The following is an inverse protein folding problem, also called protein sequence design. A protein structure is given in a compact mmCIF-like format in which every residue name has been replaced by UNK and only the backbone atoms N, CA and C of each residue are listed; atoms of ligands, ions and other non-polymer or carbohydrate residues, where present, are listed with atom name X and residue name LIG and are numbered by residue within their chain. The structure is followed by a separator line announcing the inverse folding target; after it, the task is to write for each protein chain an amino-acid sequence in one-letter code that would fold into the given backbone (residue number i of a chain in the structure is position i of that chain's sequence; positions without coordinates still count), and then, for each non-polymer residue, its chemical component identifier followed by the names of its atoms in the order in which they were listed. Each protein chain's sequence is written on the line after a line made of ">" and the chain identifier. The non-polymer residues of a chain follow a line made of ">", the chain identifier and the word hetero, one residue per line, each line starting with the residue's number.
data_IF_739103084617
#
_entry.id   IF_739103084617
#
_cell.length_a   1.000
_cell.length_b   1.000
_cell.length_c   1.000
_cell.angle_alpha   90.00
_cell.angle_beta   90.00
_cell.angle_gamma   90.00
#
_symmetry.space_group_name_H-M   'P 1'
#
loop_
_entity.id
_entity.type
_entity.pdbx_description
1 polymer ?
#
# COMPACT_ATOMS: atom_id res chain seq x y z
N UNK A 1 -21.91 2.03 -1.12
CA UNK A 1 -21.94 1.43 -2.36
C UNK A 1 -20.47 1.07 -2.99
N UNK A 2 -19.65 1.00 -2.07
CA UNK A 2 -17.69 0.93 -2.02
C UNK A 2 -17.32 -0.15 -2.07
N UNK A 3 -18.09 -1.58 -1.68
CA UNK A 3 -17.47 -3.01 -1.16
C UNK A 3 -17.16 -3.80 -2.60
N UNK A 4 -17.53 -3.41 -4.20
CA UNK A 4 -17.46 -3.86 -4.66
C UNK A 4 -16.13 -3.95 -5.90
N UNK A 5 -15.72 -2.79 -6.03
CA UNK A 5 -14.62 -2.61 -7.11
C UNK A 5 -13.40 -2.94 -7.42
N UNK A 6 -13.05 -3.13 -6.55
CA UNK A 6 -11.63 -4.53 -6.93
C UNK A 6 -11.86 -6.10 -7.58
N UNK A 7 -12.98 -6.48 -6.38
CA UNK A 7 -13.93 -7.79 -7.39
C UNK A 7 -14.17 -7.46 -8.77
N UNK A 8 -15.05 -6.58 -8.75
CA UNK A 8 -15.70 -6.09 -10.77
C UNK A 8 -14.42 -6.04 -10.94
N UNK A 9 -13.84 -5.15 -11.14
CA UNK A 9 -12.50 -4.83 -12.01
C UNK A 9 -11.78 -6.12 -12.43
N UNK A 10 -11.51 -6.97 -11.18
CA UNK A 10 -10.99 -8.18 -11.65
C UNK A 10 -11.39 -9.35 -12.44
N UNK A 11 -13.08 -9.26 -12.03
CA UNK A 11 -13.82 -10.16 -12.81
C UNK A 11 -13.48 -9.85 -14.88
N UNK A 12 -13.57 -8.29 -14.73
CA UNK A 12 -13.47 -7.59 -16.10
C UNK A 12 -12.73 -8.00 -16.52
N UNK A 13 -11.66 -8.11 -15.97
CA UNK A 13 -10.06 -8.75 -16.84
C UNK A 13 -10.34 -9.59 -16.95
N UNK A 14 -10.86 -10.83 -16.52
CA UNK A 14 -10.77 -11.92 -16.63
C UNK A 14 -11.38 -12.28 -17.94
N UNK A 15 -12.85 -11.73 -17.97
CA UNK A 15 -13.57 -11.71 -18.94
C UNK A 15 -12.84 -11.10 -20.58
N UNK A 16 -12.20 -9.92 -20.40
CA UNK A 16 -11.51 -9.61 -21.38
C UNK A 16 -10.06 -10.21 -21.71
N UNK A 17 -10.20 -11.72 -21.00
CA UNK A 17 -8.97 -12.59 -21.21
C UNK A 17 -7.39 -11.94 -21.28
N UNK A 18 -7.49 -11.15 -20.33
CA UNK A 18 -6.34 -10.25 -19.86
C UNK A 18 -5.41 -10.83 -18.83
N UNK A 19 -6.13 -12.02 -17.98
CA UNK A 19 -5.18 -12.66 -17.11
C UNK A 19 -6.03 -14.25 -17.11
N UNK A 20 -5.18 -14.75 -16.86
CA UNK A 20 -5.72 -16.37 -16.41
C UNK A 20 -6.20 -16.25 -15.28
N UNK A 21 -7.22 -16.97 -15.12
CA UNK A 21 -7.98 -17.27 -13.78
C UNK A 21 -6.83 -17.93 -12.89
N UNK A 22 -6.73 -17.79 -11.44
CA UNK A 22 -5.68 -18.55 -11.06
C UNK A 22 -6.21 -18.41 -9.28
N UNK A 23 -6.10 -19.49 -8.67
CA UNK A 23 -6.86 -19.25 -7.06
C UNK A 23 -5.91 -18.89 -6.29
N UNK A 24 -4.83 -18.45 -6.25
CA UNK A 24 -4.05 -17.28 -5.56
C UNK A 24 -4.48 -16.32 -5.75
N UNK A 25 -4.41 -15.64 -7.48
CA UNK A 25 -5.02 -14.57 -7.50
C UNK A 25 -6.29 -14.24 -7.06
N UNK A 26 -7.40 -14.92 -6.88
CA UNK A 26 -8.45 -14.78 -6.24
C UNK A 26 -8.69 -14.90 -4.43
N UNK A 27 -7.48 -15.73 -4.21
CA UNK A 27 -7.31 -15.09 -2.75
C UNK A 27 -6.70 -13.89 -2.14
N UNK A 28 -5.48 -13.60 -3.65
CA UNK A 28 -5.25 -12.00 -3.06
C UNK A 28 -6.22 -10.59 -3.00
N UNK A 29 -7.12 -11.02 -3.92
CA UNK A 29 -7.66 -10.13 -4.33
C UNK A 29 -9.15 -9.98 -3.08
N UNK A 30 -9.39 -11.31 -2.30
CA UNK A 30 -10.25 -10.93 -1.53
C UNK A 30 -9.96 -10.45 -0.23
N UNK A 31 -8.72 -10.91 -0.32
CA UNK A 31 -7.48 -10.23 1.18
C UNK A 31 -7.31 -8.86 0.84
N UNK A 32 -7.11 -8.48 -0.06
CA UNK A 32 -7.24 -7.10 -0.65
C UNK A 32 -8.08 -6.07 -0.13
N UNK A 33 -9.35 -6.42 -0.96
CA UNK A 33 -10.79 -6.35 -0.51
C UNK A 33 -10.83 -5.87 1.07
N UNK A 34 -10.62 -6.94 1.95
CA UNK A 34 -10.59 -6.37 3.27
C UNK A 34 -9.46 -5.52 3.51
N UNK A 35 -8.53 -5.60 3.19
CA UNK A 35 -7.54 -4.75 3.57
C UNK A 35 -8.39 -3.09 3.59
N UNK A 36 -8.77 -2.62 2.29
CA UNK A 36 -9.56 -1.97 1.23
C UNK A 36 -10.63 -1.27 2.65
N UNK A 37 -11.55 -2.34 2.91
CA UNK A 37 -12.47 -1.79 3.75
C UNK A 37 -12.61 -1.68 5.19
N UNK A 38 -10.83 -2.45 5.64
CA UNK A 38 -10.18 -2.00 6.87
C UNK A 38 -9.88 -0.52 6.91
N UNK A 39 -8.99 -0.22 6.35
CA UNK A 39 -8.59 1.24 5.57
C UNK A 39 -9.65 2.16 5.45
N UNK A 40 -10.63 2.03 4.64
CA UNK A 40 -11.98 2.92 4.91
C UNK A 40 -12.59 3.31 6.41
N UNK A 41 -12.63 2.38 7.38
CA UNK A 41 -12.56 2.32 8.64
C UNK A 41 -12.40 2.81 9.16
N UNK A 42 -11.07 2.74 9.54
CA UNK A 42 -9.68 3.49 9.96
C UNK A 42 -10.11 4.80 9.70
N UNK A 43 -10.33 5.15 8.44
CA UNK A 43 -9.98 6.77 7.74
C UNK A 43 -11.35 7.45 8.44
N UNK A 44 -12.19 6.50 8.66
CA UNK A 44 -13.47 7.05 9.23
C UNK A 44 -13.62 7.88 10.91
N UNK A 45 -12.73 6.44 11.70
CA UNK A 45 -12.77 6.24 13.14
C UNK A 45 -11.67 7.52 13.12
N UNK A 46 -10.20 7.78 12.62
CA UNK A 46 -9.87 8.74 13.16
C UNK A 46 -10.09 9.84 12.50
N UNK A 47 -11.11 10.36 11.89
CA UNK A 47 -11.86 11.58 11.61
C UNK A 47 -12.90 12.28 12.63
N UNK A 48 -13.10 11.56 13.58
CA UNK A 48 -14.15 11.36 14.68
C UNK A 48 -13.60 11.47 16.11
N UNK A 49 -12.14 10.78 16.28
CA UNK A 49 -11.42 10.40 17.50
C UNK A 49 -10.48 12.08 17.86
N UNK A 50 -11.41 12.80 18.34
CA UNK A 50 -9.98 13.93 19.65
C UNK A 50 -9.43 13.21 20.22
N UNK A 51 -9.36 11.94 20.87
CA UNK A 51 -8.29 11.17 22.00
C UNK A 51 -6.97 11.13 21.34
N UNK A 52 -6.12 11.79 21.68
CA UNK A 52 -4.53 11.57 21.32
C UNK A 52 -3.91 10.31 21.77
N UNK A 53 -4.70 9.62 22.61
CA UNK A 53 -4.46 8.51 23.15
C UNK A 53 -4.83 7.04 23.57
N UNK A 54 -5.90 6.97 22.08
CA UNK A 54 -6.19 5.70 22.04
C UNK A 54 -5.08 4.93 21.32
N UNK A 55 -4.52 3.79 21.86
CA UNK A 55 -3.54 2.84 21.35
C UNK A 55 -4.23 1.85 20.20
N UNK A 56 -4.20 2.50 18.94
CA UNK A 56 -5.11 2.19 17.93
C UNK A 56 -4.61 0.89 17.24
N UNK A 57 -5.05 -0.26 16.83
CA UNK A 57 -4.61 -1.23 16.54
C UNK A 57 -3.80 -0.89 15.39
N UNK A 58 -2.44 -0.91 14.68
CA UNK A 58 -1.93 -0.64 13.40
C UNK A 58 -2.45 -1.45 12.42
N UNK A 59 -2.72 -0.97 11.39
CA UNK A 59 -3.27 -1.98 10.08
C UNK A 59 -2.21 -2.40 9.90
N UNK A 60 -2.30 -4.11 9.84
CA UNK A 60 -1.38 -4.92 9.19
C UNK A 60 -1.38 -4.55 7.23
N UNK A 61 -0.48 -4.44 6.71
CA UNK A 61 -0.26 -4.39 5.31
C UNK A 61 0.00 -6.19 4.94
N UNK A 62 -0.11 -6.34 3.28
CA UNK A 62 -0.09 -7.14 2.73
C UNK A 62 1.38 -7.98 2.31
N UNK A 63 1.81 -8.98 2.59
CA UNK A 63 2.85 -9.30 1.87
C UNK A 63 2.41 -10.37 0.50
N UNK A 64 3.38 -9.55 -0.73
CA UNK A 64 3.04 -10.96 -1.61
C UNK A 64 3.68 -11.31 -2.05
N UNK A 65 3.92 -12.46 -2.77
CA UNK A 65 4.87 -13.64 -2.79
C UNK A 65 4.49 -14.63 -3.75
N UNK A 66 5.67 -15.13 -4.65
CA UNK A 66 4.80 -16.46 -5.46
C UNK A 66 5.33 -15.93 -6.79
N UNK A 67 5.25 -17.36 -7.94
CA UNK A 67 5.86 -17.27 -9.03
C UNK A 67 5.87 -16.24 -10.25
N UNK A 68 7.34 -15.99 -11.07
CA UNK A 68 7.20 -15.21 -11.88
C UNK A 68 5.84 -15.45 -12.97
N UNK A 69 4.94 -14.11 -13.57
CA UNK A 69 3.98 -14.25 -14.14
C UNK A 69 2.71 -14.76 -13.96
N UNK A 70 2.45 -14.95 -12.93
CA UNK A 70 0.92 -14.84 -11.99
C UNK A 70 0.48 -13.64 -12.09
N UNK A 71 0.83 -12.58 -12.26
CA UNK A 71 -0.39 -11.28 -12.24
C UNK A 71 -0.15 -11.08 -11.13
N UNK A 72 1.00 -11.03 -9.95
CA UNK A 72 0.73 -10.03 -8.59
C UNK A 72 0.52 -8.48 -8.58
N UNK A 73 2.04 -7.62 -9.52
CA UNK A 73 1.83 -6.61 -10.06
C UNK A 73 0.93 -5.94 -10.81
N UNK A 74 -0.04 -6.94 -11.21
CA UNK A 74 -1.31 -6.41 -11.89
C UNK A 74 -2.42 -6.29 -11.06
N UNK A 75 -2.56 -7.25 -10.13
CA UNK A 75 -3.85 -7.25 -9.16
C UNK A 75 -3.06 -5.87 -8.44
N UNK A 76 -2.04 -5.93 -7.68
CA UNK A 76 -1.06 -4.54 -7.14
C UNK A 76 -1.93 -3.29 -7.79
N UNK A 77 -1.46 -3.23 -8.94
CA UNK A 77 -2.38 -2.06 -9.61
C UNK A 77 -3.72 -1.47 -9.98
N UNK A 78 -4.69 -2.88 -9.73
CA UNK A 78 -6.07 -3.10 -9.94
C UNK A 78 -6.25 -2.80 -8.46
N UNK A 79 -5.60 -3.03 -7.48
CA UNK A 79 -6.15 -2.10 -6.11
C UNK A 79 -5.89 -0.92 -5.83
N UNK A 80 -4.68 -0.22 -6.61
CA UNK A 80 -4.53 0.86 -6.22
C UNK A 80 -5.32 1.99 -7.43
N UNK A 81 -5.87 1.43 -8.14
CA UNK A 81 -6.83 2.06 -9.02
C UNK A 81 -8.25 2.14 -8.50
N UNK A 82 -8.47 0.85 -7.57
CA UNK A 82 -9.46 1.15 -6.92
C UNK A 82 -10.34 1.52 -5.33
N UNK A 83 -8.53 2.21 -5.16
CA UNK A 83 -8.72 2.99 -3.85
C UNK A 83 -9.79 3.82 -3.63
N UNK A 84 -10.30 4.09 -2.40
CA UNK A 84 -11.54 5.39 -2.35
C UNK A 84 -10.68 6.76 -2.65
N UNK A 85 -10.77 7.93 -2.86
CA UNK A 85 -10.46 8.66 -3.09
C UNK A 85 -10.18 9.49 -2.03
N UNK A 86 -10.27 9.26 -0.65
CA UNK A 86 -9.86 9.70 0.66
C UNK A 86 -8.88 8.93 1.12
N UNK A 87 -8.36 8.14 0.24
CA UNK A 87 -7.06 7.20 0.27
C UNK A 87 -6.17 7.41 -0.37
N UNK A 88 -4.52 8.21 0.05
CA UNK A 88 -3.08 8.29 -0.56
C UNK A 88 -2.83 7.16 -0.98
N UNK A 89 -2.14 7.15 -2.07
CA UNK A 89 -1.18 5.87 -2.22
C UNK A 89 -0.11 6.48 -3.03
N UNK A 90 0.86 5.80 -2.99
CA UNK A 90 2.06 6.04 -4.09
C UNK A 90 2.93 4.60 -4.24
N UNK A 91 2.76 4.23 -5.28
CA UNK A 91 3.55 2.85 -5.78
C UNK A 91 5.21 3.51 -5.71
N UNK A 92 6.47 2.57 -5.54
CA UNK A 92 7.46 2.60 -5.55
C UNK A 92 8.69 1.61 -5.77
N UNK A 93 9.32 1.55 -6.68
CA UNK A 93 10.06 0.77 -7.04
C UNK A 93 10.85 0.19 -5.79
N UNK A 94 10.99 -0.82 -5.13
CA UNK A 94 12.37 -0.96 -4.11
C UNK A 94 13.82 -0.51 -4.18
N UNK A 95 14.03 -0.85 -5.41
CA UNK A 95 15.58 -0.06 -5.37
C UNK A 95 15.49 1.21 -5.91
N UNK A 96 14.29 1.91 -6.74
CA UNK A 96 14.24 3.49 -6.35
C UNK A 96 14.33 3.80 -5.30
N UNK A 97 13.34 3.41 -3.90
CA UNK A 97 13.12 4.01 -2.91
C UNK A 97 14.62 3.62 -2.18
N UNK A 98 15.60 2.49 -1.70
CA UNK A 98 16.49 2.27 -1.23
C UNK A 98 17.50 3.48 -2.16
N UNK A 99 17.55 4.16 -3.47
CA UNK A 99 18.69 4.73 -3.84
C UNK A 99 18.14 6.14 -3.48
N UNK A 100 16.92 6.27 -3.24
CA UNK A 100 16.40 7.61 -2.43
C UNK A 100 16.67 7.88 -0.79
N UNK A 101 16.71 6.94 -0.05
CA UNK A 101 17.01 6.87 0.94
C UNK A 101 18.60 7.06 1.41
N UNK A 102 19.40 6.46 0.82
CA UNK A 102 20.79 6.74 0.59
C UNK A 102 20.73 7.66 0.45
N UNK A 103 20.76 8.35 -0.54
CA UNK A 103 21.12 9.97 -0.86
C UNK A 103 20.64 10.79 0.24
N UNK A 104 19.66 10.80 0.73
CA UNK A 104 19.20 11.58 1.95
C UNK A 104 19.79 11.52 3.27
N UNK A 105 20.26 10.22 3.70
CA UNK A 105 21.06 10.19 4.76
C UNK A 105 22.59 10.21 4.58
N UNK A 106 23.17 9.88 3.37
CA UNK A 106 24.14 10.86 2.90
C UNK A 106 24.34 12.13 2.98
N UNK A 107 23.79 13.16 2.73
CA UNK A 107 22.96 14.51 2.77
C UNK A 107 23.21 14.81 4.02
N UNK A 108 22.37 14.11 5.02
CA UNK A 108 22.52 14.51 6.65
C UNK A 108 22.97 14.32 6.78
N UNK A 109 24.22 13.51 6.49
CA UNK A 109 25.43 12.91 7.45
C UNK A 109 26.81 13.84 7.02
N UNK A 110 26.44 14.92 5.81
CA UNK A 110 27.17 15.73 5.65
C UNK A 110 26.99 17.17 5.73
N UNK A 111 26.33 17.26 6.57
CA UNK A 111 25.45 18.28 7.43
C UNK A 111 26.57 18.83 8.48
N UNK A 112 27.44 20.20 8.67
CA UNK A 112 27.47 20.50 10.08
C UNK A 112 26.97 20.40 11.44
N UNK A 113 25.72 20.06 11.12
CA UNK A 113 24.76 20.54 12.50
C UNK A 113 23.96 18.93 12.42
N UNK A 114 25.06 17.79 12.17
CA UNK A 114 24.80 16.48 12.23
C UNK A 114 24.62 15.65 13.54
N UNK A 115 23.85 15.15 14.26
CA UNK A 115 24.07 14.71 15.61
C UNK A 115 23.07 13.27 15.45
N UNK A 116 23.18 12.72 16.04
CA UNK A 116 22.27 11.20 16.14
C UNK A 116 22.36 10.21 14.88
N UNK A 117 20.55 9.74 14.88
CA UNK A 117 20.28 9.06 13.84
C UNK A 117 19.19 9.58 12.68
N UNK A 118 19.51 9.94 11.64
CA UNK A 118 18.94 10.92 10.60
C UNK A 118 17.86 9.72 10.03
N UNK A 119 17.39 8.51 10.25
CA UNK A 119 16.64 7.58 9.50
C UNK A 119 15.25 7.62 10.22
N UNK A 120 14.86 8.19 11.35
CA UNK A 120 14.19 8.19 11.92
C UNK A 120 12.91 9.68 11.35
N UNK A 121 14.00 10.77 11.08
CA UNK A 121 13.44 11.56 10.03
C UNK A 121 13.02 11.87 9.04
N UNK A 122 14.14 10.73 7.72
CA UNK A 122 13.82 10.71 6.71
C UNK A 122 12.74 9.91 6.77
N UNK A 123 12.21 8.42 7.24
CA UNK A 123 11.06 8.23 7.59
C UNK A 123 9.85 8.52 7.99
N UNK A 124 9.96 10.22 8.38
CA UNK A 124 8.60 11.02 8.21
C UNK A 124 8.70 11.56 7.03
N UNK A 125 9.58 11.73 6.29
CA UNK A 125 9.75 12.42 4.84
C UNK A 125 9.25 12.10 3.50
N UNK A 126 8.71 10.46 3.82
CA UNK A 126 8.42 9.74 2.73
C UNK A 126 7.48 9.15 2.59
#
# INVERSE_FOLDING_TARGET
>A
MSQTGLKTAYNTLLTRHRLTPNRSQLALVNRLNTLQTDLHNHHLSNSNSTSKYSSQASLKGLYIYGSVGTGKSRIADLFASTLPPCITHRRMHFYEFMMDIHSRLHTARSLPTFSGDPLLQIGRDV
#
